data_IF_026759411239
#
_entry.id   IF_026759411239
#
_cell.length_a   1.000
_cell.length_b   1.000
_cell.length_c   1.000
_cell.angle_alpha   90.00
_cell.angle_beta   90.00
_cell.angle_gamma   90.00
#
_symmetry.space_group_name_H-M   'P 1'
#
loop_
_entity.id
_entity.type
_entity.pdbx_description
1 polymer ?
#
# COMPACT_ATOMS: atom_id res chain seq x y z
N UNK A 1 -19.34 48.98 22.57
CA UNK A 1 -19.92 47.99 21.83
C UNK A 1 -19.23 47.62 21.04
N UNK A 2 -19.23 46.49 20.37
CA UNK A 2 -19.82 45.27 20.97
C UNK A 2 -19.45 44.01 19.93
N UNK A 3 -18.98 42.95 20.53
CA UNK A 3 -18.51 41.63 19.78
C UNK A 3 -19.20 41.23 18.20
N UNK A 4 -18.24 40.46 17.34
CA UNK A 4 -19.12 39.54 16.69
C UNK A 4 -17.74 38.59 16.71
N UNK A 5 -17.91 37.51 17.31
CA UNK A 5 -16.92 36.27 16.95
C UNK A 5 -17.50 35.44 16.08
N UNK A 6 -16.45 35.41 15.31
CA UNK A 6 -16.67 34.08 14.03
C UNK A 6 -16.32 32.70 14.51
N UNK A 7 -17.13 31.69 14.67
CA UNK A 7 -16.70 30.31 15.07
C UNK A 7 -15.88 29.79 14.69
N UNK A 8 -14.72 29.83 14.78
CA UNK A 8 -13.37 29.09 14.36
C UNK A 8 -14.03 27.35 14.73
N UNK A 9 -14.56 26.89 13.42
CA UNK A 9 -14.88 25.46 13.29
C UNK A 9 -13.56 25.08 13.70
N UNK A 10 -13.24 24.32 15.26
CA UNK A 10 -12.16 23.31 15.73
C UNK A 10 -12.32 22.13 14.65
N UNK A 11 -11.94 22.14 13.62
CA UNK A 11 -11.41 20.41 12.68
C UNK A 11 -10.90 19.80 13.61
N UNK A 12 -11.26 19.07 14.60
CA UNK A 12 -10.75 18.01 15.69
C UNK A 12 -10.02 17.24 14.46
N UNK A 13 -8.72 17.33 14.19
CA UNK A 13 -7.38 16.84 13.66
C UNK A 13 -7.26 15.15 14.53
N UNK A 14 -7.84 14.05 13.82
CA UNK A 14 -7.63 12.91 14.87
C UNK A 14 -6.22 12.66 14.52
N UNK A 15 -5.86 11.55 15.77
CA UNK A 15 -4.17 11.48 15.62
C UNK A 15 -4.27 10.01 14.64
N UNK A 16 -3.13 10.29 13.87
CA UNK A 16 -2.77 9.22 13.03
C UNK A 16 -3.57 7.61 13.94
N UNK A 17 -3.11 7.17 15.30
CA UNK A 17 -3.53 6.33 15.71
C UNK A 17 -5.18 5.81 16.04
N UNK A 18 -6.03 7.28 16.25
CA UNK A 18 -7.23 7.05 16.01
C UNK A 18 -7.91 7.00 14.66
N UNK A 19 -7.39 7.75 13.63
CA UNK A 19 -7.23 6.97 12.10
C UNK A 19 -7.21 5.87 12.07
N UNK A 20 -5.99 5.68 11.96
CA UNK A 20 -6.02 3.83 12.07
C UNK A 20 -6.44 3.01 12.68
N UNK A 21 -7.25 3.19 14.04
CA UNK A 21 -8.28 2.34 14.48
C UNK A 21 -9.46 2.48 13.48
N UNK A 22 -9.78 3.14 12.94
CA UNK A 22 -10.78 3.80 12.04
C UNK A 22 -11.04 2.70 10.90
N UNK A 23 -10.00 3.11 10.49
CA UNK A 23 -9.25 2.11 8.97
C UNK A 23 -9.60 0.69 9.50
N UNK A 24 -8.46 0.31 10.44
CA UNK A 24 -8.77 -0.74 10.58
C UNK A 24 -10.20 -1.69 11.02
N UNK A 25 -10.65 -1.47 11.64
CA UNK A 25 -12.42 -1.44 12.13
C UNK A 25 -13.00 -1.57 10.24
N UNK A 26 -12.27 -0.88 9.38
CA UNK A 26 -13.73 -0.43 8.05
C UNK A 26 -13.12 -0.60 6.74
N UNK A 27 -11.89 -0.96 6.72
CA UNK A 27 -11.12 -1.50 5.74
C UNK A 27 -12.05 -2.20 4.62
N UNK A 28 -12.78 -3.06 4.90
CA UNK A 28 -13.54 -3.98 4.00
C UNK A 28 -14.63 -2.66 3.31
N UNK A 29 -15.00 -2.10 3.66
CA UNK A 29 -15.74 -0.65 2.81
C UNK A 29 -15.11 -0.17 1.88
N UNK A 30 -13.68 0.03 2.07
CA UNK A 30 -12.69 1.02 1.57
C UNK A 30 -12.19 0.07 -0.01
N UNK A 31 -12.26 -1.30 0.24
CA UNK A 31 -11.87 -1.78 -1.03
C UNK A 31 -13.17 -3.35 -1.41
N UNK A 32 -12.17 -3.83 -2.58
CA UNK A 32 -13.26 -5.03 -3.02
C UNK A 32 -11.66 -5.78 -3.95
N UNK A 33 -11.56 -7.01 -4.13
CA UNK A 33 -10.56 -8.01 -5.16
C UNK A 33 -11.66 -8.24 -6.44
N UNK A 34 -10.81 -7.80 -7.74
CA UNK A 34 -11.03 -8.27 -8.60
C UNK A 34 -10.13 -8.55 -9.86
N UNK A 35 -10.53 -9.24 -11.19
CA UNK A 35 -9.66 -9.35 -11.86
C UNK A 35 -8.69 -7.64 -12.37
N UNK A 36 -7.37 -7.75 -12.22
CA UNK A 36 -6.96 -6.48 -12.64
C UNK A 36 -6.98 -6.45 -14.21
N UNK A 37 -6.36 -4.74 -14.52
CA UNK A 37 -6.08 -4.99 -15.60
C UNK A 37 -4.47 -4.68 -16.12
N UNK A 38 -3.74 -5.00 -15.16
CA UNK A 38 -2.42 -4.89 -15.09
C UNK A 38 -2.15 -6.10 -15.21
N UNK A 39 -2.14 -7.03 -13.81
CA UNK A 39 -1.23 -8.21 -13.59
C UNK A 39 -2.62 -9.08 -12.64
N UNK A 40 -3.10 -10.62 -13.20
CA UNK A 40 -3.59 -11.59 -12.50
C UNK A 40 -4.70 -10.78 -11.84
N UNK A 41 -4.49 -10.38 -10.20
CA UNK A 41 -5.88 -9.77 -9.67
C UNK A 41 -5.27 -8.22 -8.84
N UNK A 42 -6.24 -7.64 -9.19
CA UNK A 42 -6.42 -6.28 -8.44
C UNK A 42 -6.96 -5.74 -7.11
N UNK A 43 -6.70 -5.04 -6.85
CA UNK A 43 -7.25 -4.21 -4.91
C UNK A 43 -8.26 -2.93 -5.86
N UNK A 44 -9.54 -3.04 -5.46
CA UNK A 44 -10.60 -1.51 -6.47
C UNK A 44 -11.17 -1.15 -5.05
N UNK A 45 -11.24 0.38 -6.09
CA UNK A 45 -11.60 1.13 -4.61
C UNK A 45 -13.39 0.83 -4.46
N UNK A 46 -13.83 0.63 -3.27
CA UNK A 46 -15.28 -0.19 -3.42
C UNK A 46 -16.53 1.07 -2.83
N UNK A 47 -15.51 2.21 -2.82
CA UNK A 47 -16.63 3.65 -2.39
C UNK A 47 -15.23 4.52 -3.27
N UNK A 48 -15.75 5.93 -2.81
CA UNK A 48 -14.69 7.18 -3.51
C UNK A 48 -13.81 7.19 -2.05
N UNK A 49 -12.99 7.29 -2.29
CA UNK A 49 -11.70 8.02 -1.26
C UNK A 49 -11.31 9.33 -1.59
N UNK A 50 -11.22 9.51 -0.65
CA UNK A 50 -10.58 11.19 -0.49
C UNK A 50 -8.77 11.15 -0.43
N UNK A 51 -8.52 12.04 -0.86
CA UNK A 51 -6.50 12.60 -0.56
C UNK A 51 -6.66 12.38 0.90
N UNK A 52 -5.03 11.13 0.98
CA UNK A 52 -4.76 11.39 2.07
C UNK A 52 -6.01 10.28 2.90
N UNK A 53 -6.78 9.29 2.57
CA UNK A 53 -7.34 8.49 2.99
C UNK A 53 -6.29 7.47 3.25
N UNK A 54 -6.23 7.09 4.56
CA UNK A 54 -5.86 5.36 5.41
C UNK A 54 -6.47 4.63 4.71
N UNK A 55 -6.12 3.61 3.37
CA UNK A 55 -7.32 2.96 3.03
C UNK A 55 -7.13 1.10 3.35
N UNK A 56 -6.15 0.70 3.51
CA UNK A 56 -5.39 -0.59 4.26
C UNK A 56 -4.58 -0.29 4.37
N UNK A 57 -4.27 -1.58 5.73
CA UNK A 57 -2.77 -1.58 6.18
C UNK A 57 -2.25 -2.96 5.01
N UNK A 58 -0.91 -3.10 5.39
CA UNK A 58 -0.11 -4.14 4.16
C UNK A 58 0.52 -5.26 5.23
N UNK A 59 -0.68 -6.50 5.96
CA UNK A 59 -0.43 -6.77 6.63
C UNK A 59 0.38 -8.37 6.81
N UNK A 60 1.21 -8.62 7.02
CA UNK A 60 2.06 -10.29 6.97
C UNK A 60 2.65 -10.40 8.28
N UNK A 61 3.67 -11.42 8.00
CA UNK A 61 4.67 -11.21 9.35
C UNK A 61 5.51 -10.88 9.47
N UNK A 62 6.08 -10.07 10.58
CA UNK A 62 7.42 -9.35 10.41
C UNK A 62 8.49 -10.39 10.79
N UNK A 63 9.38 -10.38 9.94
CA UNK A 63 10.47 -11.29 9.72
C UNK A 63 12.15 -10.43 9.58
N UNK A 64 13.12 -10.88 10.05
CA UNK A 64 14.25 -10.18 10.22
C UNK A 64 14.62 -9.82 8.71
N UNK A 65 15.41 -9.28 8.00
CA UNK A 65 16.03 -8.85 6.53
C UNK A 65 16.51 -10.44 5.92
N UNK A 66 17.59 -10.96 6.78
CA UNK A 66 18.42 -12.15 6.60
C UNK A 66 17.40 -13.27 6.24
N UNK A 67 15.60 -13.40 6.85
CA UNK A 67 15.29 -14.69 6.87
C UNK A 67 14.28 -14.37 5.76
N UNK A 68 13.99 -13.06 5.59
CA UNK A 68 13.43 -12.39 3.86
C UNK A 68 14.37 -13.37 3.31
N UNK A 69 15.50 -13.30 2.72
CA UNK A 69 16.23 -13.72 1.62
C UNK A 69 15.98 -15.10 1.78
N UNK A 70 16.21 -15.54 2.29
CA UNK A 70 16.26 -17.06 2.83
C UNK A 70 14.85 -17.24 2.07
N UNK A 71 13.67 -16.89 2.66
CA UNK A 71 12.71 -17.53 2.28
C UNK A 71 11.94 -16.67 0.96
N UNK A 72 12.67 -16.13 0.35
CA UNK A 72 12.85 -15.53 -1.03
C UNK A 72 13.06 -16.44 -2.12
N UNK A 73 14.40 -16.99 -1.73
CA UNK A 73 15.07 -18.39 -2.91
C UNK A 73 14.13 -19.58 -2.60
N UNK A 74 13.85 -19.70 -1.31
CA UNK A 74 12.90 -20.67 -1.37
C UNK A 74 11.22 -20.38 -1.95
N UNK A 75 10.74 -19.63 -1.95
CA UNK A 75 9.74 -19.99 -2.66
C UNK A 75 9.84 -19.25 -4.26
N UNK A 76 10.86 -18.70 -4.72
CA UNK A 76 11.53 -18.83 -6.08
C UNK A 76 11.34 -20.14 -6.91
N UNK A 77 12.20 -21.20 -6.20
CA UNK A 77 12.30 -22.56 -6.23
C UNK A 77 11.12 -23.43 -6.23
N UNK A 78 9.86 -22.88 -5.45
CA UNK A 78 8.78 -23.47 -5.56
C UNK A 78 7.76 -22.46 -6.67
N UNK A 79 8.17 -21.81 -7.58
CA UNK A 79 7.66 -20.99 -8.39
C UNK A 79 6.28 -20.13 -7.57
N UNK A 80 6.59 -19.89 -6.49
CA UNK A 80 5.33 -19.27 -5.54
C UNK A 80 5.76 -17.53 -5.64
N UNK A 81 4.36 -16.82 -5.88
CA UNK A 81 4.58 -15.12 -5.73
C UNK A 81 5.29 -14.99 -4.32
N UNK A 82 6.24 -13.53 -4.64
CA UNK A 82 6.73 -13.34 -3.40
C UNK A 82 6.11 -12.04 -3.04
N UNK A 83 5.87 -11.69 -1.67
CA UNK A 83 5.01 -10.88 -1.67
C UNK A 83 5.46 -10.43 0.06
N UNK A 84 6.44 -9.36 -0.14
CA UNK A 84 7.33 -9.14 0.89
C UNK A 84 7.43 -7.40 0.67
N UNK A 85 7.53 -6.57 1.84
CA UNK A 85 7.49 -5.26 1.97
C UNK A 85 8.69 -5.56 3.40
N UNK A 86 9.80 -3.82 2.61
CA UNK A 86 10.52 -3.75 3.56
C UNK A 86 9.46 -3.16 4.38
N UNK A 87 10.26 -2.79 5.52
CA UNK A 87 9.52 -2.16 7.01
C UNK A 87 10.64 -1.11 7.11
N UNK A 88 11.81 -1.43 7.74
CA UNK A 88 13.13 -0.70 7.63
C UNK A 88 14.33 -1.45 7.08
N UNK A 89 15.67 -1.43 7.98
CA UNK A 89 16.72 -1.69 7.33
C UNK A 89 17.13 -3.10 7.93
N UNK A 90 16.19 -3.81 8.74
CA UNK A 90 16.36 -5.07 9.69
C UNK A 90 15.30 -6.19 9.36
N UNK A 91 13.77 -5.11 9.31
CA UNK A 91 13.20 -5.61 9.33
C UNK A 91 11.90 -5.71 8.02
N UNK A 92 11.08 -6.51 7.65
CA UNK A 92 10.48 -7.18 6.39
C UNK A 92 9.43 -8.06 7.20
N UNK A 93 7.91 -7.29 6.27
CA UNK A 93 6.44 -7.98 6.47
C UNK A 93 6.46 -9.17 5.17
N UNK A 94 6.69 -10.31 5.55
CA UNK A 94 6.08 -11.39 4.59
C UNK A 94 4.71 -11.33 4.50
N UNK A 95 4.14 -11.25 3.53
CA UNK A 95 2.34 -11.56 3.26
C UNK A 95 1.98 -13.03 2.56
N UNK A 96 3.66 -13.67 2.24
CA UNK A 96 3.38 -14.89 1.12
C UNK A 96 2.58 -16.24 1.35
N UNK A 97 2.35 -16.24 2.95
CA UNK A 97 1.85 -17.34 3.41
C UNK A 97 0.55 -17.08 4.45
N UNK A 98 0.75 -15.86 4.89
CA UNK A 98 -0.06 -15.23 5.68
C UNK A 98 -0.18 -13.67 5.96
N UNK A 99 -1.26 -13.22 5.28
CA UNK A 99 -1.51 -12.06 4.81
C UNK A 99 -2.59 -11.35 4.52
N UNK A 100 -2.90 -10.27 4.20
CA UNK A 100 -4.41 -9.09 4.11
C UNK A 100 -3.89 -9.23 2.51
N UNK A 101 -5.43 -8.78 2.02
CA UNK A 101 -5.80 -8.15 0.57
C UNK A 101 -4.77 -7.13 -0.30
N UNK A 102 -4.12 -6.39 0.65
CA UNK A 102 -3.03 -5.20 0.41
C UNK A 102 -2.21 -5.89 -0.21
N UNK A 103 -1.82 -7.03 -0.60
CA UNK A 103 -0.39 -8.25 -1.47
C UNK A 103 -1.18 -8.10 -3.37
N UNK A 104 -2.25 -7.46 -3.51
CA UNK A 104 -2.81 -7.42 -4.08
C UNK A 104 -2.74 -6.13 -5.15
N UNK A 105 -2.54 -5.07 -4.98
CA UNK A 105 -2.23 -3.73 -5.08
C UNK A 105 -1.12 -3.99 -5.71
N UNK A 106 -1.23 -3.60 -7.04
CA UNK A 106 0.06 -3.66 -8.09
C UNK A 106 0.77 -2.66 -8.44
N UNK A 107 1.85 -2.38 -9.21
CA UNK A 107 2.69 -1.74 -9.40
C UNK A 107 1.88 -0.74 -10.38
N UNK A 108 2.08 0.61 -10.16
CA UNK A 108 2.04 1.91 -11.30
C UNK A 108 3.36 3.09 -11.28
N UNK A 109 3.36 3.42 -12.40
CA UNK A 109 4.12 4.35 -12.90
C UNK A 109 3.63 5.81 -12.74
N UNK A 110 2.56 6.36 -12.70
CA UNK A 110 1.49 6.87 -12.26
C UNK A 110 0.42 6.28 -11.37
N UNK A 111 1.06 6.25 -10.37
CA UNK A 111 -0.41 5.53 -9.02
C UNK A 111 -0.71 6.43 -8.41
N UNK A 112 -1.87 6.21 -7.63
CA UNK A 112 -2.77 6.65 -6.60
C UNK A 112 -2.96 6.61 -5.40
N UNK A 113 -2.04 5.36 -5.33
CA UNK A 113 -1.46 5.51 -4.20
C UNK A 113 -0.10 5.57 -3.57
N UNK A 114 0.05 5.35 -2.61
CA UNK A 114 1.46 6.01 -1.87
C UNK A 114 1.30 4.48 -0.32
N UNK A 115 2.57 4.03 -0.06
CA UNK A 115 2.69 3.54 1.26
C UNK A 115 3.77 4.22 1.81
N UNK A 116 3.06 4.40 3.04
CA UNK A 116 3.81 4.90 4.54
C UNK A 116 3.84 4.06 5.28
N UNK A 117 5.25 4.09 6.33
CA UNK A 117 5.17 3.63 7.32
C UNK A 117 4.86 4.76 8.60
N UNK A 118 3.75 4.21 9.40
CA UNK A 118 2.87 4.86 10.70
C UNK A 118 3.50 4.00 11.78
N UNK A 119 4.00 4.63 12.67
CA UNK A 119 4.33 4.73 13.84
C UNK A 119 2.51 5.01 14.50
N UNK A 120 2.06 3.30 15.70
CA UNK A 120 0.78 2.68 15.87
C UNK A 120 1.37 2.27 17.04
N UNK A 121 0.52 3.33 18.83
CA UNK A 121 0.90 2.09 19.57
C UNK A 121 2.69 1.75 20.03
N UNK A 122 3.52 2.20 19.03
CA UNK A 122 5.04 2.11 19.68
C UNK A 122 5.79 0.79 18.29
N UNK A 123 4.58 0.79 17.63
CA UNK A 123 4.58 -0.91 16.97
C UNK A 123 4.73 0.54 15.24
N UNK A 124 5.72 -0.31 14.32
CA UNK A 124 5.61 0.90 13.02
C UNK A 124 4.90 -0.48 11.96
N UNK A 125 3.84 0.59 11.29
CA UNK A 125 3.27 -0.19 10.85
C UNK A 125 2.93 0.21 8.86
N UNK A 126 2.95 -0.55 7.99
CA UNK A 126 2.50 -0.18 6.66
C UNK A 126 1.20 -0.22 6.32
N UNK A 127 0.75 1.40 6.06
CA UNK A 127 -0.09 1.74 5.37
C UNK A 127 -0.61 2.49 4.14
N UNK A 128 -1.44 2.06 3.39
CA UNK A 128 -1.75 2.57 1.95
C UNK A 128 -2.49 3.56 2.38
N UNK A 129 -2.19 4.80 1.46
CA UNK A 129 -2.88 6.69 1.78
C UNK A 129 -2.80 6.49 0.30
N UNK A 130 -4.32 7.28 -0.05
CA UNK A 130 -4.50 7.59 -1.33
C UNK A 130 -3.86 8.82 -1.26
N UNK A 131 -3.48 8.84 -2.50
CA UNK A 131 -2.74 10.26 -3.22
C UNK A 131 -2.94 11.23 -3.68
N UNK A 132 -4.21 11.14 -4.25
CA UNK A 132 -5.45 11.99 -4.88
C UNK A 132 -6.89 11.33 -4.57
N UNK A 133 -8.09 12.04 -4.87
CA UNK A 133 -9.06 11.63 -5.00
C UNK A 133 -9.30 10.71 -5.72
N UNK A 134 -9.99 9.07 -5.30
CA UNK A 134 -9.77 8.20 -5.88
C UNK A 134 -11.34 7.81 -6.18
N UNK A 135 -12.38 7.27 -6.90
CA UNK A 135 -13.29 6.84 -7.66
C UNK A 135 -13.72 5.59 -7.47
N UNK A 136 -15.02 4.92 -7.10
CA UNK A 136 -15.47 4.15 -7.10
C UNK A 136 -15.09 3.27 -8.02
N UNK A 137 -14.58 2.23 -7.79
CA UNK A 137 -13.85 0.91 -9.20
C UNK A 137 -12.80 1.26 -9.65
N UNK A 138 -11.94 2.27 -9.29
CA UNK A 138 -10.78 2.50 -9.74
C UNK A 138 -9.89 1.42 -9.12
N UNK A 139 -8.60 0.92 -10.18
CA UNK A 139 -7.44 -0.27 -9.47
C UNK A 139 -6.91 1.03 -8.66
N UNK A 140 -6.67 0.48 -7.69
CA UNK A 140 -5.85 0.82 -6.57
C UNK A 140 -4.24 0.53 -6.64
N UNK A 141 -3.13 1.51 -7.22
CA UNK A 141 -1.38 1.11 -7.45
C UNK A 141 -0.79 1.90 -6.81
N UNK A 142 0.32 1.47 -6.36
CA UNK A 142 1.37 2.50 -5.56
C UNK A 142 2.84 2.06 -6.52
N UNK A 143 3.62 2.64 -6.15
CA UNK A 143 4.90 2.53 -6.94
C UNK A 143 5.99 1.85 -6.06
N UNK A 144 6.14 0.64 -6.34
CA UNK A 144 6.82 -0.33 -5.36
C UNK A 144 8.38 -0.04 -5.49
N UNK A 145 9.03 1.07 -6.06
CA UNK A 145 10.36 1.59 -5.67
C UNK A 145 10.99 0.09 -5.29
N UNK A 146 11.06 -0.85 -6.50
CA UNK A 146 12.56 -1.88 -6.42
C UNK A 146 13.80 -1.23 -6.43
N UNK A 147 14.58 -1.51 -5.58
CA UNK A 147 15.96 -1.63 -5.89
C UNK A 147 16.49 -1.81 -7.60
N UNK A 148 17.35 -0.81 -7.78
CA UNK A 148 18.20 -0.34 -9.44
C UNK A 148 18.75 -1.65 -9.27
N UNK A 149 18.36 -3.04 -9.89
CA UNK A 149 19.46 -4.45 -10.20
C UNK A 149 19.92 -3.46 -11.78
N UNK A 150 20.89 -4.66 -11.70
CA UNK A 150 21.74 -4.61 -13.08
C UNK A 150 20.63 -5.10 -14.18
N UNK A 151 21.20 -5.02 -15.42
CA UNK A 151 20.41 -5.11 -16.44
C UNK A 151 19.55 -6.60 -16.99
N UNK A 152 20.35 -7.34 -16.08
CA UNK A 152 19.94 -9.01 -16.46
C UNK A 152 18.39 -9.34 -15.61
N UNK A 153 18.09 -8.84 -14.28
CA UNK A 153 16.99 -8.56 -13.31
C UNK A 153 16.07 -7.73 -13.80
N UNK A 154 15.81 -6.68 -14.77
CA UNK A 154 14.82 -5.98 -15.15
C UNK A 154 13.40 -6.88 -15.19
N UNK A 155 12.53 -6.14 -14.43
CA UNK A 155 11.16 -6.62 -14.75
C UNK A 155 10.21 -6.23 -15.07
N UNK A 156 9.45 -6.11 -16.10
CA UNK A 156 8.72 -5.57 -17.11
C UNK A 156 7.17 -4.93 -16.75
N UNK A 157 7.19 -3.31 -17.09
CA UNK A 157 6.03 -2.81 -15.87
C UNK A 157 5.12 -3.01 -16.99
N UNK A 158 3.90 -3.34 -16.25
CA UNK A 158 2.87 -3.33 -17.70
C UNK A 158 1.31 -2.68 -17.23
N UNK A 159 1.88 -1.34 -16.72
CA UNK A 159 1.13 -0.65 -15.58
C UNK A 159 -0.01 0.08 -16.94
N UNK A 160 0.60 0.13 -17.82
CA UNK A 160 -0.57 0.74 -19.10
C UNK A 160 -0.06 2.62 -18.69
N UNK A 161 0.65 3.24 -18.22
CA UNK A 161 0.32 4.74 -17.91
C UNK A 161 1.40 5.00 -18.64
N UNK A 162 0.86 6.32 -19.44
CA UNK A 162 1.41 7.25 -20.38
C UNK A 162 3.11 7.59 -20.10
N UNK A 163 3.58 7.70 -18.88
CA UNK A 163 4.46 7.82 -18.32
C UNK A 163 5.54 7.00 -18.02
N UNK A 164 4.73 5.11 -18.22
CA UNK A 164 5.50 4.37 -18.01
C UNK A 164 6.84 4.24 -18.27
N UNK A 165 7.68 3.81 -16.90
CA UNK A 165 9.26 3.85 -17.24
C UNK A 165 9.64 2.25 -17.81
N UNK A 166 8.72 1.25 -18.32
CA UNK A 166 8.93 0.07 -18.95
C UNK A 166 9.55 -0.86 -17.97
N UNK A 167 10.03 -0.58 -17.22
CA UNK A 167 10.44 -1.74 -15.95
C UNK A 167 10.09 -1.42 -14.22
N UNK A 168 9.95 -2.18 -13.26
CA UNK A 168 9.69 -1.91 -12.33
C UNK A 168 10.69 -1.41 -10.92
N UNK A 169 11.78 -1.75 -11.63
CA UNK A 169 13.43 -1.65 -11.13
C UNK A 169 13.85 -1.21 -12.07
#
# INVERSE_FOLDING_TARGET
GGEMSCPYSKQFVHSKSSQYKKMKQEWRNNVYLARSKIQGLGLYAARDLEKHTMVIEYIGEIIRTELAECREKQYEAKNRGIYMFRLDEERVVDATLCGGLARYINHSCNPNCVAETVEVERDVRIIIFAKRRIQRGEELSYDYKFDIEDDQHKISCMCGAPNCRKWMN
#
